data_IF_626776436158
#
_entry.id   IF_626776436158
#
_cell.length_a   1.000
_cell.length_b   1.000
_cell.length_c   1.000
_cell.angle_alpha   90.00
_cell.angle_beta   90.00
_cell.angle_gamma   90.00
#
_symmetry.space_group_name_H-M   'P 1'
#
loop_
_entity.id
_entity.type
_entity.pdbx_description
1 polymer ?
#
# COMPACT_ATOMS: atom_id res chain seq x y z
N UNK A 1 18.24 88.52 -8.57
CA UNK A 1 17.51 90.13 -8.67
C UNK A 1 16.28 89.69 -8.20
N UNK A 2 15.55 89.42 -7.29
CA UNK A 2 14.36 89.46 -7.03
C UNK A 2 13.03 89.14 -8.18
N UNK A 3 12.19 88.28 -8.29
CA UNK A 3 10.74 88.64 -8.22
C UNK A 3 10.12 87.27 -8.05
N UNK A 4 9.37 87.12 -6.57
CA UNK A 4 8.36 86.50 -6.12
C UNK A 4 7.22 87.05 -6.43
N UNK A 5 6.31 85.93 -7.17
CA UNK A 5 4.98 86.15 -7.29
C UNK A 5 4.13 84.96 -6.96
N UNK A 6 3.55 85.22 -5.60
CA UNK A 6 2.04 84.56 -5.21
C UNK A 6 1.19 84.19 -5.50
N UNK A 7 0.29 83.44 -6.19
CA UNK A 7 -0.85 83.26 -6.14
C UNK A 7 -1.11 81.87 -6.18
N UNK A 8 -2.59 81.72 -5.29
CA UNK A 8 -3.53 81.65 -4.33
C UNK A 8 -4.80 80.25 -5.18
N UNK A 9 -4.47 79.38 -4.29
CA UNK A 9 -6.10 78.05 -4.19
C UNK A 9 -6.87 78.04 -5.33
N UNK A 10 -6.94 77.03 -5.74
CA UNK A 10 -8.14 76.65 -6.14
C UNK A 10 -8.26 74.98 -5.87
N UNK A 11 -9.18 74.27 -4.99
CA UNK A 11 -9.85 73.15 -4.48
C UNK A 11 -10.98 72.76 -5.88
N UNK A 12 -10.70 71.75 -6.90
CA UNK A 12 -11.35 70.97 -6.97
C UNK A 12 -11.31 69.27 -6.75
N UNK A 13 -12.27 69.30 -6.32
CA UNK A 13 -12.36 67.36 -6.30
C UNK A 13 -13.32 66.88 -7.08
N UNK A 14 -13.16 66.14 -8.02
CA UNK A 14 -13.84 65.53 -9.05
C UNK A 14 -12.98 63.71 -9.07
N UNK A 15 -14.02 63.17 -8.25
CA UNK A 15 -15.01 61.71 -8.50
C UNK A 15 -13.97 60.93 -8.72
N UNK A 16 -13.55 59.42 -8.04
CA UNK A 16 -13.60 58.19 -8.67
C UNK A 16 -13.97 57.89 -9.43
N UNK A 17 -13.17 57.56 -10.66
CA UNK A 17 -13.39 56.25 -11.81
C UNK A 17 -13.05 55.05 -11.14
N UNK A 18 -13.65 53.88 -10.80
CA UNK A 18 -12.96 52.45 -10.35
C UNK A 18 -12.57 51.89 -11.74
N UNK A 19 -10.90 52.11 -11.44
CA UNK A 19 -10.27 50.39 -12.58
C UNK A 19 -10.45 49.42 -11.17
N UNK A 20 -11.58 48.63 -11.58
CA UNK A 20 -11.85 47.30 -11.37
C UNK A 20 -10.65 46.86 -12.25
N UNK A 21 -9.72 46.19 -12.19
CA UNK A 21 -8.87 45.18 -12.61
C UNK A 21 -9.69 44.08 -11.99
N UNK A 22 -10.46 43.29 -13.12
CA UNK A 22 -10.83 41.93 -12.66
C UNK A 22 -9.57 41.10 -12.30
N UNK A 23 -8.46 41.26 -11.34
CA UNK A 23 -8.00 39.75 -11.36
C UNK A 23 -8.71 38.61 -11.54
N UNK A 24 -8.83 38.25 -12.52
CA UNK A 24 -9.05 36.68 -12.95
C UNK A 24 -8.35 35.75 -12.06
N UNK A 25 -8.39 35.61 -11.04
CA UNK A 25 -7.63 34.39 -10.39
C UNK A 25 -7.72 33.21 -11.32
N UNK A 26 -6.99 33.23 -12.61
CA UNK A 26 -6.25 31.49 -13.06
C UNK A 26 -6.53 30.49 -11.82
N UNK A 27 -7.49 29.86 -12.02
CA UNK A 27 -7.62 28.74 -11.21
C UNK A 27 -7.10 27.62 -12.18
N UNK A 28 -5.65 27.33 -12.11
CA UNK A 28 -4.91 26.71 -12.66
C UNK A 28 -5.70 25.25 -12.50
N UNK A 29 -6.62 24.67 -13.10
CA UNK A 29 -6.73 23.39 -12.78
C UNK A 29 -5.63 22.37 -13.34
N UNK A 30 -4.63 22.11 -12.59
CA UNK A 30 -3.64 21.11 -12.90
C UNK A 30 -4.52 20.11 -13.02
N UNK A 31 -4.91 19.72 -13.89
CA UNK A 31 -5.51 18.07 -14.20
C UNK A 31 -4.14 17.54 -13.87
N UNK A 32 -3.56 16.79 -12.70
CA UNK A 32 -2.28 15.93 -12.86
C UNK A 32 -2.72 14.77 -13.14
N UNK A 33 -2.58 14.44 -14.62
CA UNK A 33 -2.86 13.37 -14.98
C UNK A 33 -2.17 12.51 -15.06
N UNK A 34 -1.52 12.04 -13.92
CA UNK A 34 -0.10 10.97 -13.24
C UNK A 34 -0.38 10.60 -12.41
N UNK A 35 0.28 9.14 -11.95
CA UNK A 35 0.18 9.26 -10.26
C UNK A 35 0.78 10.34 -9.00
N UNK A 36 0.32 10.49 -8.42
CA UNK A 36 0.44 11.50 -7.49
C UNK A 36 1.99 11.26 -6.72
N UNK A 37 2.33 9.80 -6.77
CA UNK A 37 3.54 9.74 -6.28
C UNK A 37 4.27 8.42 -7.32
N UNK A 38 4.87 9.04 -8.54
CA UNK A 38 5.77 7.64 -9.19
C UNK A 38 6.65 6.95 -8.55
N UNK A 39 7.81 7.22 -7.73
CA UNK A 39 8.44 6.31 -6.48
C UNK A 39 7.94 4.95 -6.50
N UNK A 40 6.35 5.62 -5.24
CA UNK A 40 5.59 4.79 -4.94
C UNK A 40 4.65 3.49 -6.18
N UNK A 41 4.20 3.86 -7.00
CA UNK A 41 3.28 3.72 -8.17
C UNK A 41 4.74 2.29 -8.46
N UNK A 42 5.79 2.99 -9.33
CA UNK A 42 7.22 2.00 -9.72
C UNK A 42 7.02 1.29 -8.82
N UNK A 43 7.49 1.47 -7.55
CA UNK A 43 7.66 0.90 -6.37
C UNK A 43 6.71 -0.56 -6.02
N UNK A 44 6.06 -0.24 -6.26
CA UNK A 44 4.81 -1.15 -6.18
C UNK A 44 4.67 -2.42 -7.28
N UNK A 45 5.09 -1.64 -8.91
CA UNK A 45 4.70 -2.49 -10.11
C UNK A 45 5.68 -3.39 -10.02
N UNK A 46 7.13 -2.87 -9.50
CA UNK A 46 8.18 -3.59 -9.61
C UNK A 46 8.17 -4.84 -8.61
N UNK A 47 7.73 -4.67 -7.24
CA UNK A 47 7.16 -5.66 -6.27
C UNK A 47 6.39 -6.49 -6.59
N UNK A 48 5.15 -6.24 -7.98
CA UNK A 48 5.03 -7.26 -8.44
C UNK A 48 5.32 -8.28 -9.63
N UNK A 49 6.29 -7.69 -10.38
CA UNK A 49 7.28 -8.28 -11.44
C UNK A 49 8.30 -8.99 -10.13
N UNK A 50 8.06 -9.13 -9.30
CA UNK A 50 9.36 -10.16 -7.91
C UNK A 50 10.32 -8.96 -8.44
N UNK A 51 10.79 -7.88 -8.83
CA UNK A 51 12.04 -7.55 -8.30
C UNK A 51 12.30 -6.59 -7.12
N UNK A 52 12.40 -7.38 -6.24
CA UNK A 52 11.84 -6.96 -4.79
C UNK A 52 12.41 -6.19 -4.44
N UNK A 53 14.13 -5.83 -5.13
CA UNK A 53 15.43 -5.03 -4.26
C UNK A 53 15.11 -3.88 -4.55
N UNK A 54 14.78 -3.73 -6.15
CA UNK A 54 14.54 -2.61 -6.88
C UNK A 54 13.29 -1.89 -6.58
N UNK A 55 12.21 -2.48 -6.24
CA UNK A 55 10.79 -1.84 -5.69
C UNK A 55 10.56 -1.83 -4.17
N UNK A 56 11.57 -2.07 -3.49
CA UNK A 56 11.74 -2.23 -1.68
C UNK A 56 12.70 -0.29 -2.09
N UNK A 57 13.20 -0.19 -3.06
CA UNK A 57 14.18 0.97 -3.10
C UNK A 57 13.30 2.24 -3.76
N UNK A 58 12.78 1.81 -4.38
CA UNK A 58 11.81 3.02 -5.15
C UNK A 58 10.68 2.97 -4.21
N UNK A 59 10.00 2.71 -3.36
CA UNK A 59 8.85 2.25 -2.21
C UNK A 59 9.53 3.54 -1.32
N UNK A 60 10.76 3.21 -0.33
CA UNK A 60 11.33 3.80 0.35
C UNK A 60 11.87 5.25 0.22
N UNK A 61 12.33 5.55 -1.45
CA UNK A 61 12.12 6.66 -1.58
C UNK A 61 10.89 7.69 -2.28
N UNK A 62 9.70 7.04 -2.79
CA UNK A 62 8.40 7.56 -2.49
C UNK A 62 8.42 7.34 -1.37
N UNK A 63 7.91 7.30 -0.44
CA UNK A 63 7.62 7.30 0.87
C UNK A 63 7.82 8.65 1.63
N UNK A 64 9.05 9.06 1.35
CA UNK A 64 10.50 9.90 1.96
C UNK A 64 9.20 11.27 1.59
N UNK A 65 8.58 11.27 0.53
CA UNK A 65 7.50 12.65 0.08
C UNK A 65 6.36 12.40 -0.35
N UNK A 66 5.74 11.11 0.81
CA UNK A 66 3.98 10.68 0.53
C UNK A 66 3.66 12.22 1.28
N UNK A 67 2.60 12.91 0.58
CA UNK A 67 1.82 13.62 1.21
C UNK A 67 0.50 13.16 1.63
N UNK A 68 0.15 12.07 1.25
CA UNK A 68 -1.28 11.89 1.51
C UNK A 68 -1.41 11.01 2.26
N UNK A 69 -2.19 10.04 3.86
CA UNK A 69 -2.02 9.45 4.65
C UNK A 69 -2.24 8.15 3.54
N UNK A 70 -2.88 8.02 2.49
CA UNK A 70 -3.20 6.82 1.17
C UNK A 70 -1.88 6.44 1.13
N UNK A 71 -1.18 7.58 0.56
CA UNK A 71 0.18 7.47 -0.09
C UNK A 71 1.10 6.53 1.03
N UNK A 72 0.89 6.99 2.13
CA UNK A 72 1.69 7.06 3.05
C UNK A 72 1.66 5.17 3.76
N UNK A 73 0.28 4.95 3.91
CA UNK A 73 -0.42 3.54 4.20
C UNK A 73 -0.12 2.58 3.13
N UNK A 74 -0.16 3.09 1.67
CA UNK A 74 0.15 2.15 0.77
C UNK A 74 1.74 1.57 0.80
N UNK A 75 2.71 3.24 0.62
CA UNK A 75 3.88 3.04 0.86
C UNK A 75 4.25 2.22 2.11
N UNK A 76 3.65 2.28 2.90
CA UNK A 76 4.26 1.05 4.22
C UNK A 76 4.03 -0.14 3.95
N UNK A 77 2.75 -0.70 3.46
CA UNK A 77 2.06 -1.89 3.36
C UNK A 77 3.03 -2.37 2.26
N UNK A 78 3.59 -1.75 1.08
CA UNK A 78 4.42 -2.16 -0.01
C UNK A 78 6.18 -2.20 0.51
N UNK A 79 6.11 -1.21 1.21
CA UNK A 79 7.72 -1.58 2.05
C UNK A 79 7.81 -2.67 2.79
N UNK A 80 6.80 -3.29 3.87
CA UNK A 80 6.66 -4.68 4.25
C UNK A 80 7.08 -5.80 3.38
N UNK A 81 6.09 -5.82 2.31
CA UNK A 81 6.34 -6.55 1.58
C UNK A 81 7.35 -6.93 0.31
N UNK A 82 8.12 -5.80 0.10
CA UNK A 82 9.82 -5.77 -0.39
C UNK A 82 10.42 -5.79 0.74
N UNK A 83 10.35 -6.19 2.10
CA UNK A 83 11.09 -6.97 2.80
C UNK A 83 10.99 -8.40 3.09
N UNK A 84 10.06 -8.45 2.69
CA UNK A 84 9.05 -10.00 3.14
C UNK A 84 9.63 -10.82 2.37
N UNK A 85 9.43 -9.82 0.80
CA UNK A 85 10.56 -10.91 -0.56
C UNK A 85 11.88 -10.81 -0.57
N UNK A 86 12.73 -10.22 0.43
CA UNK A 86 13.41 -9.91 0.15
C UNK A 86 14.49 -11.18 1.57
N UNK A 87 13.55 -11.86 2.16
CA UNK A 87 13.40 -12.87 3.19
C UNK A 87 13.99 -12.06 4.32
N UNK A 88 13.71 -11.01 4.72
CA UNK A 88 13.93 -10.06 5.78
C UNK A 88 12.68 -9.91 7.09
N UNK A 89 12.32 -10.73 7.26
CA UNK A 89 10.52 -10.37 8.33
C UNK A 89 10.95 -9.84 8.98
N UNK A 90 12.15 -9.66 10.24
CA UNK A 90 11.96 -8.62 11.03
C UNK A 90 12.37 -7.36 10.82
N UNK A 91 12.72 -6.76 9.83
CA UNK A 91 12.70 -5.61 8.97
C UNK A 91 11.17 -5.38 8.55
N UNK A 92 10.76 -6.22 8.02
CA UNK A 92 9.17 -5.89 7.45
C UNK A 92 8.02 -5.63 8.70
N UNK A 93 8.39 -6.11 9.72
CA UNK A 93 7.40 -5.97 11.07
C UNK A 93 7.26 -4.04 11.13
N UNK A 94 7.79 -3.49 11.60
CA UNK A 94 7.38 -2.25 11.44
C UNK A 94 7.04 -1.94 10.25
N UNK A 95 6.95 -1.78 9.38
CA UNK A 95 6.51 -1.30 8.21
C UNK A 95 5.12 -1.46 8.30
N UNK A 96 4.62 -3.03 8.68
CA UNK A 96 3.49 -3.02 8.29
C UNK A 96 2.97 -3.02 9.89
N UNK A 97 3.26 -2.61 10.89
CA UNK A 97 2.56 -2.34 11.95
C UNK A 97 2.64 -0.48 11.59
N UNK A 98 2.97 -0.24 11.35
CA UNK A 98 3.09 1.57 10.97
C UNK A 98 2.01 1.99 10.05
N UNK A 99 1.57 0.88 8.99
CA UNK A 99 0.42 0.93 8.13
C UNK A 99 -0.67 0.68 8.37
N UNK A 100 -0.45 -0.76 9.77
CA UNK A 100 -1.89 -0.96 10.48
C UNK A 100 -2.14 0.04 11.58
N UNK A 101 -1.55 0.82 12.38
CA UNK A 101 -1.39 2.03 13.29
C UNK A 101 -1.82 3.50 12.37
N UNK A 102 -2.09 3.55 11.07
CA UNK A 102 -2.37 4.56 10.29
C UNK A 102 -4.06 4.64 9.98
N UNK A 103 -4.04 3.15 9.66
CA UNK A 103 -5.30 2.41 8.66
C UNK A 103 -5.49 1.00 9.22
N UNK A 104 -5.66 0.74 10.84
CA UNK A 104 -6.07 -0.50 11.35
C UNK A 104 -6.76 -1.67 10.08
N UNK A 105 -7.62 -1.29 9.32
CA UNK A 105 -8.97 -2.33 8.48
C UNK A 105 -8.28 -2.26 7.10
N UNK A 106 -6.64 -2.26 7.11
CA UNK A 106 -5.86 -2.17 5.74
C UNK A 106 -4.96 -3.67 5.71
N UNK A 107 -6.68 -4.57 4.70
CA UNK A 107 -6.13 -5.91 4.52
C UNK A 107 -4.52 -6.48 3.99
N UNK A 108 -4.11 -5.89 2.74
CA UNK A 108 -2.52 -5.95 2.76
C UNK A 108 -1.77 -5.43 3.18
N UNK A 109 -1.68 -5.37 4.46
CA UNK A 109 -0.94 -4.64 5.39
C UNK A 109 -0.49 -5.71 6.36
N UNK A 110 -2.35 -6.32 6.96
CA UNK A 110 -2.14 -7.61 7.62
C UNK A 110 -1.74 -8.53 7.31
N UNK A 111 -2.20 -8.97 5.81
CA UNK A 111 -1.41 -9.70 4.59
C UNK A 111 -0.09 -9.91 4.85
N UNK A 112 0.61 -8.69 4.67
CA UNK A 112 1.93 -8.80 4.41
C UNK A 112 2.50 -9.20 6.07
N UNK A 113 1.97 -8.86 7.23
CA UNK A 113 2.35 -8.68 8.49
C UNK A 113 2.15 -10.44 8.74
N UNK A 114 0.92 -10.77 8.53
CA UNK A 114 0.98 -12.70 8.58
C UNK A 114 2.43 -13.20 7.78
N UNK A 115 2.15 -12.81 6.97
CA UNK A 115 3.43 -13.39 5.70
C UNK A 115 4.70 -13.88 6.48
N UNK A 116 5.25 -12.23 7.45
CA UNK A 116 6.49 -12.15 8.06
C UNK A 116 6.54 -12.87 9.23
N UNK A 117 5.13 -13.09 10.16
CA UNK A 117 5.35 -13.69 11.08
C UNK A 117 5.27 -15.32 10.74
N UNK A 118 4.83 -15.78 9.48
CA UNK A 118 4.57 -16.77 9.10
C UNK A 118 6.06 -17.52 9.03
N UNK A 119 7.21 -16.56 8.28
CA UNK A 119 8.75 -16.58 7.94
C UNK A 119 9.07 -16.79 9.24
N UNK A 120 8.94 -16.12 10.30
CA UNK A 120 9.83 -15.93 11.40
C UNK A 120 8.91 -17.24 12.71
N UNK A 121 8.16 -18.24 11.70
CA UNK A 121 7.80 -19.23 12.83
C UNK A 121 6.95 -18.76 13.84
N UNK A 122 6.29 -17.60 13.95
CA UNK A 122 4.80 -17.07 14.67
C UNK A 122 3.90 -17.56 14.15
N UNK A 123 3.47 -18.91 14.26
CA UNK A 123 2.07 -19.54 13.72
C UNK A 123 0.79 -18.77 14.20
N UNK A 124 1.06 -18.30 15.67
CA UNK A 124 -0.14 -17.67 16.14
C UNK A 124 -0.62 -16.10 15.66
N UNK A 125 0.23 -15.45 15.84
CA UNK A 125 0.27 -14.59 15.14
C UNK A 125 -0.32 -14.27 13.51
N UNK A 126 0.57 -15.05 12.64
CA UNK A 126 0.04 -15.21 11.47
C UNK A 126 -1.24 -15.55 11.30
N UNK A 127 -1.89 -16.38 11.87
CA UNK A 127 -3.63 -16.96 12.37
C UNK A 127 -4.30 -16.01 12.22
N UNK A 128 -4.24 -15.05 13.25
CA UNK A 128 -4.67 -13.61 13.95
C UNK A 128 -4.93 -12.75 13.09
N UNK A 129 -3.75 -12.56 11.91
CA UNK A 129 -3.67 -11.43 10.88
C UNK A 129 -4.32 -11.86 9.79
N UNK A 130 -4.10 -13.76 9.67
CA UNK A 130 -4.99 -13.80 8.18
C UNK A 130 -6.59 -13.90 8.39
N UNK A 131 -7.41 -14.45 9.84
CA UNK A 131 -8.63 -14.85 10.11
C UNK A 131 -9.36 -13.16 9.80
N UNK A 132 -8.65 -11.90 10.33
CA UNK A 132 -8.92 -10.30 10.00
C UNK A 132 -8.67 -10.23 8.40
N UNK A 133 -7.68 -10.81 7.70
CA UNK A 133 -7.46 -10.07 6.50
C UNK A 133 -8.81 -10.85 5.75
N UNK A 134 -9.28 -11.77 6.29
CA UNK A 134 -10.34 -12.88 5.61
C UNK A 134 -11.25 -12.14 5.75
N UNK A 135 -12.08 -11.91 6.86
CA UNK A 135 -13.02 -10.85 7.11
C UNK A 135 -13.19 -9.25 5.73
N UNK A 136 -11.95 -8.77 5.43
CA UNK A 136 -11.46 -7.58 4.85
C UNK A 136 -11.94 -7.93 3.77
N UNK A 137 -11.23 -9.53 3.13
CA UNK A 137 -10.95 -9.24 1.80
C UNK A 137 -11.25 -10.78 1.37
N UNK A 138 -11.96 -11.63 1.50
CA UNK A 138 -12.18 -13.04 1.64
C UNK A 138 -11.96 -13.64 0.29
N UNK A 139 -12.00 -12.76 -0.69
CA UNK A 139 -11.59 -13.30 -2.37
C UNK A 139 -10.09 -12.89 -2.26
N UNK A 140 -9.41 -12.32 -1.82
CA UNK A 140 -7.42 -12.23 -2.27
C UNK A 140 -7.57 -13.08 -2.39
N UNK A 141 -6.42 -13.09 -3.28
CA UNK A 141 -5.55 -14.32 -3.96
C UNK A 141 -4.51 -14.50 -2.82
N UNK A 142 -3.83 -13.44 -2.74
CA UNK A 142 -2.74 -13.31 -1.62
C UNK A 142 -2.56 -13.99 -0.35
N UNK A 143 -4.23 -13.53 0.49
CA UNK A 143 -4.95 -14.23 1.65
C UNK A 143 -4.84 -15.80 1.57
N UNK A 144 -5.52 -16.19 0.17
CA UNK A 144 -5.87 -17.55 0.26
C UNK A 144 -4.35 -18.30 0.23
N UNK A 145 -3.17 -17.86 -0.62
CA UNK A 145 -1.54 -18.44 -0.72
C UNK A 145 -1.40 -18.48 0.94
N UNK A 146 -1.31 -17.07 1.38
CA UNK A 146 -0.40 -17.36 2.74
C UNK A 146 -1.63 -18.08 3.63
N UNK A 147 -2.75 -18.34 3.37
CA UNK A 147 -3.19 -19.39 4.24
C UNK A 147 -2.90 -20.86 3.85
N UNK A 148 -2.61 -20.98 2.23
CA UNK A 148 -1.94 -21.99 2.73
C UNK A 148 -1.05 -22.28 3.16
N UNK A 149 -0.10 -21.57 2.95
CA UNK A 149 1.60 -21.26 3.44
C UNK A 149 1.46 -22.24 4.64
N UNK A 150 0.52 -21.53 5.18
CA UNK A 150 0.19 -21.29 7.04
C UNK A 150 -0.18 -23.17 7.07
N UNK A 151 -0.84 -23.63 6.55
CA UNK A 151 -1.91 -25.08 6.78
C UNK A 151 -0.13 -25.68 6.50
N UNK A 152 0.01 -25.70 5.61
CA UNK A 152 1.50 -26.80 4.99
C UNK A 152 2.35 -26.56 6.01
N UNK A 153 2.48 -25.54 6.89
CA UNK A 153 3.59 -25.26 7.82
C UNK A 153 2.55 -26.10 8.66
N UNK A 154 1.93 -25.83 9.77
CA UNK A 154 1.08 -26.72 10.54
C UNK A 154 0.41 -27.71 10.60
N UNK A 155 0.05 -27.97 9.74
CA UNK A 155 -0.55 -29.11 8.95
C UNK A 155 -0.38 -29.96 8.03
N UNK A 156 0.75 -30.49 7.59
CA UNK A 156 1.18 -31.14 6.56
C UNK A 156 0.21 -31.95 6.19
N UNK A 157 -0.22 -32.49 5.35
CA UNK A 157 -1.13 -33.28 4.50
C UNK A 157 -0.07 -34.61 3.99
N UNK A 158 -0.58 -35.45 5.19
CA UNK A 158 0.63 -36.71 5.17
C UNK A 158 -0.35 -37.53 3.88
N UNK A 159 0.20 -37.90 3.00
CA UNK A 159 -0.81 -38.70 2.16
C UNK A 159 -0.79 -39.98 2.33
N UNK A 160 -1.98 -40.49 2.81
CA UNK A 160 -2.23 -41.46 3.11
C UNK A 160 -2.93 -42.35 1.97
N UNK A 161 -1.98 -43.20 1.49
CA UNK A 161 -1.75 -44.20 0.02
C UNK A 161 -2.71 -45.56 0.63
N UNK A 162 -3.89 -45.68 0.39
CA UNK A 162 -4.04 -46.67 0.92
C UNK A 162 -3.66 -47.26 -0.55
N UNK A 163 -3.05 -48.40 -1.08
CA UNK A 163 -3.12 -49.04 -2.32
C UNK A 163 -4.31 -50.02 -2.07
N UNK A 164 -5.36 -49.88 -2.83
CA UNK A 164 -6.92 -50.82 -3.06
C UNK A 164 -6.07 -51.95 -3.90
N UNK A 165 -5.54 -53.04 -3.44
CA UNK A 165 -5.45 -54.12 -3.78
C UNK A 165 -6.39 -55.11 -3.90
N UNK A 166 -7.45 -54.82 -5.24
CA UNK A 166 -8.55 -54.79 -4.98
C UNK A 166 -8.69 -56.37 -5.77
N UNK A 167 -7.96 -57.55 -5.18
CA UNK A 167 -7.78 -58.74 -5.67
C UNK A 167 -9.11 -59.40 -4.78
N UNK A 168 -9.97 -59.32 -5.38
CA UNK A 168 -11.49 -60.10 -5.08
C UNK A 168 -11.05 -61.58 -5.39
N UNK A 169 -11.06 -62.80 -3.99
CA UNK A 169 -10.62 -63.88 -4.07
C UNK A 169 -11.98 -64.73 -5.03
N UNK A 170 -11.38 -65.24 -5.85
CA UNK A 170 -11.86 -65.65 -7.27
C UNK A 170 -12.69 -67.09 -6.16
N UNK A 171 -13.96 -67.21 -6.24
CA UNK A 171 -14.40 -67.94 -5.88
C UNK A 171 -14.19 -69.29 -6.69
N UNK A 172 -13.14 -69.94 -6.49
CA UNK A 172 -12.77 -71.56 -6.79
C UNK A 172 -13.59 -72.21 -5.77
N UNK A 173 -14.89 -73.46 -6.62
CA UNK A 173 -14.99 -74.61 -5.94
C UNK A 173 -16.21 -74.12 -5.70
N UNK A 174 -17.58 -74.32 -6.43
CA UNK A 174 -18.53 -75.43 -6.24
C UNK A 174 -19.00 -76.36 -7.31
N UNK A 175 -18.18 -77.27 -7.23
CA UNK A 175 -19.23 -78.59 -7.94
C UNK A 175 -19.78 -79.65 -6.93
#
# INVERSE_FOLDING_TARGET
>A
MKIVLTARLGRLAVVCAALSCASASGQESKTVIGPTNIDLHEGADLLKSGEAEEGLRRTLAGLKYAATPRDKVAGMSNACAGYVMLERPEEALPWCNKALEMQEKHWRARTNRALAYLKLGRFEECEADLSLAEELAPGARTVKLVRSMLLDATDPVTPQIVVDDGGQPVDEDQE
#
